data_IF_549240566713
#
_entry.id   IF_549240566713
#
_cell.length_a   1.000
_cell.length_b   1.000
_cell.length_c   1.000
_cell.angle_alpha   90.00
_cell.angle_beta   90.00
_cell.angle_gamma   90.00
#
_symmetry.space_group_name_H-M   'P 1'
#
loop_
_entity.id
_entity.type
_entity.pdbx_description
1 polymer ?
#
# COMPACT_ATOMS: atom_id res chain seq x y z
N UNK A 1 -42.95 30.71 2.78
CA UNK A 1 -41.28 29.89 3.35
C UNK A 1 -40.58 29.74 2.49
N UNK A 2 -39.55 30.80 2.57
CA UNK A 2 -38.50 30.95 1.38
C UNK A 2 -37.89 29.56 1.23
N UNK A 3 -37.75 29.37 -0.11
CA UNK A 3 -36.79 28.28 -0.55
C UNK A 3 -35.12 28.85 -0.47
N UNK A 4 -35.02 29.43 0.31
CA UNK A 4 -33.51 29.92 0.15
C UNK A 4 -33.29 29.23 1.42
N UNK A 5 -34.15 29.82 2.59
CA UNK A 5 -33.64 28.94 4.01
C UNK A 5 -33.41 27.41 4.04
N UNK A 6 -34.87 27.41 2.95
CA UNK A 6 -34.05 25.50 2.63
C UNK A 6 -32.69 25.18 1.91
N UNK A 7 -32.49 25.82 0.89
CA UNK A 7 -30.99 26.07 0.10
C UNK A 7 -29.93 26.03 1.02
N UNK A 8 -29.85 26.83 2.29
CA UNK A 8 -28.61 27.01 3.24
C UNK A 8 -28.91 25.57 4.24
N UNK A 9 -29.63 25.09 4.33
CA UNK A 9 -30.19 23.87 4.99
C UNK A 9 -29.29 22.50 4.43
N UNK A 10 -29.70 22.77 3.17
CA UNK A 10 -29.40 21.40 2.16
C UNK A 10 -27.98 21.82 1.98
N UNK A 11 -27.13 22.46 1.62
CA UNK A 11 -25.05 23.07 1.51
C UNK A 11 -24.78 23.22 2.90
N UNK A 12 -25.53 22.81 3.96
CA UNK A 12 -25.22 22.79 5.95
C UNK A 12 -24.68 21.20 5.59
N UNK A 13 -25.98 20.55 4.90
CA UNK A 13 -25.66 19.31 5.00
C UNK A 13 -24.63 18.22 3.97
N UNK A 14 -24.62 19.39 2.59
CA UNK A 14 -23.46 18.21 1.85
C UNK A 14 -22.07 18.78 2.04
N UNK A 15 -22.19 20.03 3.43
CA UNK A 15 -20.77 20.11 3.52
C UNK A 15 -20.35 19.29 4.69
N UNK A 16 -20.92 18.94 5.48
CA UNK A 16 -20.88 17.70 6.68
C UNK A 16 -20.97 16.39 5.69
N UNK A 17 -22.04 16.21 5.19
CA UNK A 17 -21.40 14.72 4.62
C UNK A 17 -19.87 14.26 3.66
N UNK A 18 -19.15 15.48 2.96
CA UNK A 18 -18.51 15.80 2.11
C UNK A 18 -17.26 15.70 3.07
N UNK A 19 -17.20 16.34 4.52
CA UNK A 19 -16.54 16.60 5.45
C UNK A 19 -16.17 15.09 5.99
N UNK A 20 -17.33 14.18 6.09
CA UNK A 20 -17.25 12.69 6.61
C UNK A 20 -16.74 11.85 5.61
N UNK A 21 -17.30 12.33 3.74
CA UNK A 21 -16.34 10.98 3.26
C UNK A 21 -14.77 11.68 3.03
N UNK A 22 -14.22 12.89 3.03
CA UNK A 22 -12.70 12.77 3.51
C UNK A 22 -12.22 12.43 4.20
N UNK A 23 -12.65 12.52 6.11
CA UNK A 23 -12.33 11.63 6.60
C UNK A 23 -12.31 10.30 6.71
N UNK A 24 -13.03 9.23 6.07
CA UNK A 24 -12.99 7.98 5.61
C UNK A 24 -12.14 7.98 4.67
N UNK A 25 -12.04 8.74 3.35
CA UNK A 25 -11.12 8.88 2.71
C UNK A 25 -9.75 8.51 3.37
N UNK A 26 -9.52 9.70 4.33
CA UNK A 26 -8.00 10.14 5.24
C UNK A 26 -7.64 8.33 5.63
N UNK A 27 -8.21 8.31 6.29
CA UNK A 27 -8.69 6.70 6.47
C UNK A 27 -8.06 5.85 6.18
N UNK A 28 -8.78 5.40 4.97
CA UNK A 28 -8.50 4.41 4.10
C UNK A 28 -6.92 4.78 3.71
N UNK A 29 -6.25 6.28 2.83
CA UNK A 29 -5.64 5.91 2.97
C UNK A 29 -4.15 6.01 4.09
N UNK A 30 -4.24 6.37 5.18
CA UNK A 30 -3.83 5.78 6.13
C UNK A 30 -3.37 3.61 6.74
N UNK A 31 -4.34 3.29 6.16
CA UNK A 31 -4.51 1.87 6.02
C UNK A 31 -3.69 1.68 5.19
N UNK A 32 -4.16 1.58 3.70
CA UNK A 32 -3.00 1.54 2.61
C UNK A 32 -1.67 1.75 2.78
N UNK A 33 -1.44 2.82 3.19
CA UNK A 33 -0.19 2.99 3.23
C UNK A 33 0.29 2.31 4.43
N UNK A 34 -0.58 1.97 5.67
CA UNK A 34 0.28 0.56 6.33
C UNK A 34 0.60 -0.46 5.73
N UNK A 35 -0.56 -1.01 5.40
CA UNK A 35 -0.63 -2.23 4.01
C UNK A 35 0.86 -2.38 3.41
N UNK A 36 1.44 -1.18 2.60
CA UNK A 36 2.74 -0.91 1.60
C UNK A 36 3.50 -0.78 3.07
N UNK A 37 3.81 -0.55 3.75
CA UNK A 37 4.67 -0.95 5.00
C UNK A 37 4.50 -2.20 5.04
N UNK A 38 3.83 -2.53 5.29
CA UNK A 38 4.53 -4.22 5.78
C UNK A 38 4.76 -5.20 4.55
N UNK A 39 3.97 -4.91 3.13
CA UNK A 39 4.60 -5.64 2.45
C UNK A 39 5.95 -5.23 2.35
N UNK A 40 6.61 -4.10 2.17
CA UNK A 40 8.11 -3.86 2.13
C UNK A 40 9.03 -4.55 3.19
N UNK A 41 8.31 -4.41 4.19
CA UNK A 41 8.94 -5.20 5.72
C UNK A 41 9.31 -6.38 5.53
N UNK A 42 7.78 -7.00 4.88
CA UNK A 42 8.10 -8.83 4.37
C UNK A 42 9.01 -8.85 3.03
N UNK A 43 9.37 -8.03 2.19
CA UNK A 43 9.71 -8.05 1.15
C UNK A 43 10.99 -8.38 1.46
N UNK A 44 11.40 -7.07 2.38
CA UNK A 44 13.24 -7.21 3.25
C UNK A 44 13.42 -8.85 3.79
N UNK A 45 12.62 -9.17 4.54
CA UNK A 45 12.38 -10.73 4.63
C UNK A 45 13.02 -11.55 4.45
N UNK A 46 12.04 -11.84 2.87
CA UNK A 46 12.14 -12.41 2.13
C UNK A 46 14.03 -12.01 1.05
N UNK A 47 14.15 -11.32 0.93
CA UNK A 47 15.49 -10.86 0.54
C UNK A 47 16.72 -11.72 1.16
N UNK A 48 16.19 -11.06 2.83
CA UNK A 48 17.62 -11.17 3.89
C UNK A 48 17.78 -13.17 3.78
N UNK A 49 16.07 -13.65 3.65
CA UNK A 49 16.56 -14.71 3.69
C UNK A 49 17.09 -15.67 2.33
N UNK A 50 16.85 -14.72 0.58
CA UNK A 50 17.14 -15.12 -0.25
C UNK A 50 18.97 -14.88 0.20
N UNK A 51 19.92 -13.95 0.92
CA UNK A 51 20.52 -13.69 1.04
C UNK A 51 21.52 -14.52 2.13
N UNK A 52 21.04 -15.19 2.78
CA UNK A 52 21.19 -16.25 3.58
C UNK A 52 21.42 -17.42 3.20
N UNK A 53 20.34 -17.61 2.13
CA UNK A 53 20.54 -19.11 1.38
C UNK A 53 21.35 -18.94 0.27
N UNK A 54 21.99 -17.41 -0.41
CA UNK A 54 23.13 -17.56 -1.46
C UNK A 54 24.47 -17.58 -0.69
N UNK A 55 24.53 -17.14 1.11
CA UNK A 55 25.64 -17.34 2.30
C UNK A 55 26.29 -18.88 2.21
N UNK A 56 25.01 -19.71 1.83
CA UNK A 56 25.22 -20.96 2.14
C UNK A 56 26.20 -21.68 1.10
N UNK A 57 26.20 -21.28 0.18
CA UNK A 57 27.14 -21.96 -1.54
C UNK A 57 28.78 -21.78 -1.29
N UNK A 58 29.15 -20.62 -0.25
CA UNK A 58 31.17 -20.91 -0.28
C UNK A 58 30.90 -22.64 0.79
N UNK A 59 29.71 -22.15 1.57
CA UNK A 59 29.96 -23.63 2.95
C UNK A 59 30.15 -24.91 2.02
N UNK A 60 28.95 -25.24 0.96
CA UNK A 60 28.70 -26.74 0.46
C UNK A 60 29.87 -26.50 -0.59
N UNK A 61 30.74 -25.68 -1.44
CA UNK A 61 31.56 -25.75 -2.35
C UNK A 61 33.03 -26.11 -1.52
N UNK A 62 33.55 -25.80 -0.39
CA UNK A 62 34.46 -26.01 0.33
C UNK A 62 34.43 -27.49 1.26
N UNK A 63 33.49 -28.19 1.03
CA UNK A 63 33.30 -29.70 1.19
C UNK A 63 33.81 -30.72 -0.34
N UNK A 64 34.21 -29.66 -1.36
CA UNK A 64 34.45 -30.24 -2.72
C UNK A 64 35.70 -30.77 -2.68
N UNK A 65 36.53 -29.97 -1.52
CA UNK A 65 38.07 -30.29 -1.20
C UNK A 65 38.50 -31.74 -0.58
N UNK A 66 37.39 -32.24 0.23
CA UNK A 66 37.39 -33.45 1.01
C UNK A 66 37.83 -35.05 0.92
N UNK A 67 37.81 -35.10 -0.70
CA UNK A 67 38.39 -36.23 -1.28
C UNK A 67 37.25 -37.28 -1.63
N UNK A 68 37.11 -38.77 -2.03
CA UNK A 68 35.97 -39.22 -2.61
C UNK A 68 34.60 -39.80 -1.76
N UNK A 69 35.34 -40.22 -0.87
CA UNK A 69 34.05 -40.63 0.45
C UNK A 69 32.62 -39.30 0.75
N UNK A 70 33.37 -38.25 0.50
CA UNK A 70 32.63 -36.61 0.75
C UNK A 70 31.61 -36.33 -0.28
N UNK A 71 32.30 -37.12 -1.34
CA UNK A 71 31.90 -36.88 -3.06
C UNK A 71 29.92 -36.92 -3.23
N UNK A 72 29.65 -37.80 -2.49
CA UNK A 72 28.05 -37.79 -3.04
C UNK A 72 27.11 -37.00 -1.59
N UNK A 73 27.90 -36.74 -0.51
CA UNK A 73 27.39 -35.40 0.07
C UNK A 73 27.37 -34.10 -0.06
N UNK A 74 28.27 -33.90 -0.99
CA UNK A 74 28.67 -32.45 -1.13
C UNK A 74 27.77 -32.17 -2.20
N UNK A 75 27.54 -32.93 -3.18
CA UNK A 75 26.80 -33.48 -4.37
C UNK A 75 25.30 -33.28 -4.30
N UNK A 76 24.78 -33.88 -3.16
CA UNK A 76 23.65 -34.25 -2.93
C UNK A 76 22.89 -32.69 -2.26
N UNK A 77 23.97 -31.94 -1.00
CA UNK A 77 23.79 -30.63 -0.57
C UNK A 77 24.03 -29.60 -1.99
N UNK A 78 24.90 -29.31 -2.60
CA UNK A 78 24.10 -28.49 -3.72
C UNK A 78 23.17 -28.87 -4.17
N UNK A 79 22.53 -30.09 -4.77
CA UNK A 79 21.79 -30.35 -5.51
C UNK A 79 20.28 -29.55 -4.82
N UNK A 80 19.95 -30.18 -3.30
CA UNK A 80 19.45 -29.68 -2.47
C UNK A 80 19.11 -27.99 -2.33
N UNK A 81 20.34 -27.41 -2.48
CA UNK A 81 20.63 -26.14 -2.63
C UNK A 81 20.00 -25.21 -3.89
N UNK A 82 20.64 -25.90 -5.07
CA UNK A 82 19.81 -25.45 -6.15
C UNK A 82 18.24 -25.53 -6.74
N UNK A 83 18.00 -26.66 -6.09
CA UNK A 83 16.64 -26.96 -6.07
C UNK A 83 15.70 -26.03 -5.01
N UNK A 84 16.28 -25.47 -4.32
CA UNK A 84 15.61 -24.26 -2.80
C UNK A 84 15.79 -23.14 -3.44
N UNK A 85 16.89 -22.84 -4.52
CA UNK A 85 17.05 -21.51 -4.97
C UNK A 85 15.74 -20.69 -5.47
N UNK A 86 15.30 -21.53 -6.56
CA UNK A 86 13.97 -21.51 -6.83
C UNK A 86 13.16 -21.09 -6.69
N UNK A 87 12.74 -21.83 -5.29
CA UNK A 87 11.33 -21.44 -4.49
C UNK A 87 11.60 -20.11 -3.92
N UNK A 88 12.59 -19.97 -3.07
CA UNK A 88 13.64 -18.36 -2.30
C UNK A 88 13.48 -17.20 -3.72
N UNK A 89 13.81 -17.50 -4.81
CA UNK A 89 13.41 -16.75 -5.56
C UNK A 89 11.72 -16.51 -6.35
N UNK A 90 11.04 -16.99 -6.32
CA UNK A 90 9.70 -16.99 -6.61
C UNK A 90 9.47 -16.45 -5.28
N UNK A 91 9.68 -16.56 -3.89
CA UNK A 91 8.94 -15.87 -2.43
C UNK A 91 9.54 -14.67 -3.05
N UNK A 92 10.82 -14.12 -3.35
CA UNK A 92 10.80 -12.57 -3.69
C UNK A 92 9.96 -11.82 -4.37
N UNK A 93 9.88 -12.70 -5.89
CA UNK A 93 9.05 -12.36 -6.88
C UNK A 93 7.43 -12.22 -6.28
N UNK A 94 7.15 -12.70 -5.43
CA UNK A 94 5.81 -12.90 -4.84
C UNK A 94 5.44 -11.61 -4.09
N UNK A 95 6.51 -11.28 -3.17
CA UNK A 95 6.47 -10.23 -2.76
C UNK A 95 6.76 -8.55 -3.13
N UNK A 96 7.41 -9.08 -4.11
CA UNK A 96 7.49 -7.90 -4.77
C UNK A 96 6.41 -7.57 -5.50
N UNK A 97 5.47 -8.20 -5.74
CA UNK A 97 4.13 -7.71 -6.76
C UNK A 97 3.34 -7.49 -6.04
N UNK A 98 3.38 -8.05 -4.44
CA UNK A 98 2.19 -8.09 -3.55
C UNK A 98 2.99 -6.32 -2.68
N UNK A 99 3.98 -6.01 -3.11
CA UNK A 99 4.52 -4.57 -2.51
C UNK A 99 3.61 -3.40 -3.58
N UNK A 100 4.02 -3.83 -4.82
CA UNK A 100 3.61 -3.26 -6.21
C UNK A 100 2.24 -2.88 -6.05
N UNK A 101 1.65 -4.10 -5.65
CA UNK A 101 -0.27 -4.18 -5.37
C UNK A 101 -0.37 -3.45 -4.36
N UNK A 102 0.06 -3.54 -3.86
CA UNK A 102 -0.45 -2.22 -1.99
C UNK A 102 0.32 -0.62 -2.65
N UNK A 103 1.20 -0.31 -3.28
CA UNK A 103 1.44 0.81 -3.69
C UNK A 103 0.47 1.49 -4.90
N UNK A 104 0.04 0.49 -5.55
CA UNK A 104 -1.43 1.00 -6.69
C UNK A 104 -2.48 1.33 -5.47
N UNK A 105 -2.70 0.83 -4.50
CA UNK A 105 -3.76 0.81 -3.88
C UNK A 105 -3.55 2.04 -2.88
N UNK A 106 -2.66 2.08 -2.68
CA UNK A 106 -1.81 3.71 -1.86
C UNK A 106 -2.30 5.26 -2.79
N UNK A 107 -1.84 4.98 -4.05
CA UNK A 107 -2.10 5.33 -5.25
C UNK A 107 -3.82 5.79 -5.61
N UNK A 108 -4.45 4.61 -5.53
CA UNK A 108 -5.84 5.06 -5.44
C UNK A 108 -6.35 5.79 -4.70
N UNK A 109 -6.22 5.29 -3.12
CA UNK A 109 -6.50 5.97 -2.18
C UNK A 109 -6.22 7.53 -2.29
N UNK A 110 -5.29 7.91 -2.76
CA UNK A 110 -4.21 9.72 -2.32
C UNK A 110 -5.83 10.03 -3.39
N UNK A 111 -5.42 9.63 -5.00
CA UNK A 111 -6.54 9.87 -6.19
C UNK A 111 -8.41 10.39 -5.19
N UNK A 112 -8.59 10.01 -4.71
CA UNK A 112 -10.37 9.34 -3.98
C UNK A 112 -9.79 10.36 -2.80
N UNK A 113 -8.86 10.49 -2.16
CA UNK A 113 -8.90 11.67 -1.23
C UNK A 113 -8.90 12.87 -1.97
N UNK A 114 -7.70 12.74 -2.88
CA UNK A 114 -8.18 14.55 -3.16
C UNK A 114 -9.48 15.26 -3.96
N UNK A 115 -9.99 14.20 -4.70
CA UNK A 115 -11.03 14.11 -5.15
C UNK A 115 -12.17 14.54 -3.83
N UNK A 116 -12.32 13.98 -2.95
CA UNK A 116 -13.14 13.65 -1.90
C UNK A 116 -13.27 15.45 -0.98
N UNK A 117 -11.33 15.94 -0.93
CA UNK A 117 -10.88 17.73 -0.48
C UNK A 117 -11.67 18.55 -1.82
N UNK A 118 -11.81 18.60 -3.15
CA UNK A 118 -11.64 19.44 -4.11
C UNK A 118 -13.32 19.33 -3.68
N UNK A 119 -14.19 18.29 -3.53
CA UNK A 119 -15.61 18.21 -3.38
C UNK A 119 -16.02 19.14 -2.52
N UNK A 120 -15.24 18.85 -0.83
CA UNK A 120 -15.54 19.31 0.29
C UNK A 120 -15.28 21.00 0.51
N UNK A 121 -14.53 21.37 -0.25
CA UNK A 121 -14.24 22.94 -0.99
C UNK A 121 -15.27 23.59 -1.64
N UNK A 122 -15.57 22.81 -2.41
CA UNK A 122 -16.81 23.43 -3.69
C UNK A 122 -18.32 23.39 -2.92
N UNK A 123 -18.33 22.53 -1.98
CA UNK A 123 -19.55 22.57 -1.25
C UNK A 123 -19.58 23.26 -0.07
N UNK A 124 -18.42 24.09 0.75
CA UNK A 124 -18.30 25.20 0.98
C UNK A 124 -18.41 26.31 0.76
N UNK A 125 -17.45 26.70 -0.50
CA UNK A 125 -17.70 27.86 -1.77
C UNK A 125 -19.17 28.24 -1.61
N UNK A 126 -20.06 27.07 -2.30
CA UNK A 126 -21.55 27.15 -2.77
C UNK A 126 -22.76 27.61 -1.14
N UNK A 127 -22.02 26.69 -0.02
CA UNK A 127 -22.74 27.34 0.91
C UNK A 127 -22.40 28.53 1.64
N UNK A 128 -21.28 29.25 1.32
CA UNK A 128 -20.59 30.81 1.50
C UNK A 128 -21.99 31.63 0.36
N UNK A 129 -21.98 31.52 -0.82
CA UNK A 129 -22.61 31.93 -2.13
C UNK A 129 -24.35 31.96 -1.67
N UNK A 130 -24.21 30.80 -0.99
CA UNK A 130 -26.25 30.83 -0.69
C UNK A 130 -26.39 31.50 0.58
N UNK A 131 -25.70 31.56 1.26
CA UNK A 131 -25.77 32.36 2.05
C UNK A 131 -25.85 33.85 2.27
N UNK A 132 -25.00 34.11 1.42
CA UNK A 132 -24.40 35.88 0.48
C UNK A 132 -25.57 36.38 0.31
N UNK A 133 -26.64 35.53 -0.73
CA UNK A 133 -27.77 35.61 -1.54
C UNK A 133 -28.90 36.21 -0.53
N UNK A 134 -28.93 35.33 0.92
CA UNK A 134 -29.53 35.05 1.55
C UNK A 134 -29.88 36.74 2.52
N UNK A 135 -28.20 37.39 2.52
CA UNK A 135 -28.07 38.65 3.45
C UNK A 135 -28.26 39.56 2.46
N UNK A 136 -28.39 39.64 1.59
CA UNK A 136 -28.54 40.25 0.09
C UNK A 136 -29.90 40.67 0.13
N UNK A 137 -30.67 39.46 0.05
CA UNK A 137 -32.57 39.57 -0.10
C UNK A 137 -33.17 39.81 0.94
N UNK A 138 -32.68 40.16 2.14
CA UNK A 138 -32.95 40.34 3.64
C UNK A 138 -33.06 42.14 3.80
#
# INVERSE_FOLDING_TARGET
MSSAGETGRLWTLLVRVRALRVHRCRRLLARMQQAAHEARVELMRQVTERDRHAARLPDILGLCGHGKQDATLWRSALKIHRSREAEVIAAVRTKQRALSDALTEVQVARIALQRALRAHEDAQHRKREATARLCDDE
#
